data_IF_841852764301
#
_entry.id   IF_841852764301
#
_cell.length_a   1.000
_cell.length_b   1.000
_cell.length_c   1.000
_cell.angle_alpha   90.00
_cell.angle_beta   90.00
_cell.angle_gamma   90.00
#
_symmetry.space_group_name_H-M   'P 1'
#
loop_
_entity.id
_entity.type
_entity.pdbx_description
1 polymer ?
#
# COMPACT_ATOMS: atom_id res chain seq x y z
N UNK A 1 -14.26 10.79 -13.45
CA UNK A 1 -13.61 11.07 -12.27
C UNK A 1 -12.23 9.56 -12.37
N UNK A 2 -11.28 10.83 -11.53
CA UNK A 2 -10.10 10.02 -11.80
C UNK A 2 -9.55 9.40 -10.58
N UNK A 3 -9.61 8.57 -10.54
CA UNK A 3 -8.99 7.67 -9.14
C UNK A 3 -7.38 8.14 -8.78
N UNK A 4 -7.09 8.12 -7.63
CA UNK A 4 -5.83 8.51 -7.44
C UNK A 4 -5.30 7.12 -6.27
N UNK A 5 -5.91 5.83 -6.48
CA UNK A 5 -6.07 4.67 -5.91
C UNK A 5 -5.30 3.68 -6.41
N UNK A 6 -4.06 3.09 -5.94
CA UNK A 6 -3.29 1.87 -6.87
C UNK A 6 -3.69 0.14 -5.78
N UNK A 7 -4.01 -0.63 -6.44
CA UNK A 7 -4.30 -1.73 -5.47
C UNK A 7 -3.21 -3.36 -6.32
N UNK A 8 -2.67 -3.80 -5.07
CA UNK A 8 -2.54 -5.02 -5.39
C UNK A 8 -1.85 -6.13 -4.17
N UNK A 9 -2.44 -7.61 -4.74
CA UNK A 9 -2.08 -8.32 -3.70
C UNK A 9 -3.40 -7.81 -2.32
N UNK A 10 -4.38 -7.28 -2.78
CA UNK A 10 -4.88 -6.78 -1.38
C UNK A 10 -5.13 -5.56 -0.58
N UNK A 11 -4.02 -4.63 -1.11
CA UNK A 11 -3.26 -3.24 -0.79
C UNK A 11 -3.53 -2.76 -1.22
N UNK A 12 -3.82 -1.94 -1.25
CA UNK A 12 -3.77 -0.28 -2.03
C UNK A 12 -3.26 1.30 -1.33
N UNK A 13 -3.03 2.11 -1.92
CA UNK A 13 -2.13 2.89 -1.74
C UNK A 13 -2.98 4.36 -2.87
N UNK A 14 -3.06 5.53 -2.02
CA UNK A 14 -3.67 6.88 -2.31
C UNK A 14 -2.23 7.57 -2.68
N UNK A 15 -2.30 7.84 -3.77
CA UNK A 15 -1.18 9.03 -4.49
C UNK A 15 -1.57 10.03 -4.60
N UNK A 16 -0.48 10.46 -4.16
CA UNK A 16 -0.82 12.31 -3.81
C UNK A 16 0.78 12.58 -5.00
N UNK A 17 0.54 14.08 -5.38
CA UNK A 17 1.00 14.93 -6.14
C UNK A 17 2.00 16.31 -5.16
N UNK A 18 3.65 15.81 -5.00
CA UNK A 18 4.09 16.44 -4.07
C UNK A 18 4.62 17.53 -5.61
N UNK A 19 3.66 18.82 -5.12
CA UNK A 19 4.93 19.97 -6.25
C UNK A 19 5.53 20.75 -5.75
N UNK A 20 6.32 20.70 -4.08
CA UNK A 20 7.49 21.18 -4.13
C UNK A 20 8.70 20.28 -4.78
N UNK A 21 8.17 18.71 -4.88
CA UNK A 21 9.78 17.96 -5.33
C UNK A 21 9.22 17.62 -6.80
N UNK A 22 7.99 17.93 -7.31
CA UNK A 22 7.31 17.19 -8.41
C UNK A 22 7.76 15.90 -9.06
N UNK A 23 6.90 15.15 -7.44
CA UNK A 23 6.88 14.03 -7.45
C UNK A 23 5.37 13.10 -7.27
N UNK A 24 5.52 12.34 -7.23
CA UNK A 24 4.18 11.60 -7.09
C UNK A 24 4.36 10.65 -5.59
N UNK A 25 4.11 10.70 -4.62
CA UNK A 25 4.20 9.81 -3.50
C UNK A 25 2.83 8.86 -2.95
N UNK A 26 3.26 7.73 -2.30
CA UNK A 26 1.92 6.85 -1.97
C UNK A 26 2.26 6.68 -0.68
N UNK A 27 1.32 5.62 0.22
CA UNK A 27 1.74 5.24 0.91
C UNK A 27 0.78 4.03 1.07
N UNK A 28 1.36 2.85 1.62
CA UNK A 28 -0.18 1.79 2.08
C UNK A 28 -0.82 2.22 3.01
N UNK A 29 -2.15 1.75 2.56
CA UNK A 29 -2.98 2.32 3.72
C UNK A 29 -3.53 1.33 4.24
N UNK A 30 -4.36 1.31 5.60
CA UNK A 30 -5.16 0.29 5.67
C UNK A 30 -4.13 -0.74 6.89
N UNK A 31 -2.69 -0.47 7.29
CA UNK A 31 -2.50 -1.19 8.19
C UNK A 31 -0.90 -0.38 8.69
N UNK A 32 -0.75 -1.14 10.07
CA UNK A 32 -0.31 -0.01 11.10
C UNK A 32 1.24 0.23 10.72
N UNK A 33 2.03 -0.15 9.57
CA UNK A 33 3.03 -0.37 9.13
C UNK A 33 3.52 0.72 8.37
N UNK A 34 4.51 1.60 8.83
CA UNK A 34 4.62 2.51 7.50
C UNK A 34 5.02 2.11 5.98
N UNK A 35 4.53 2.05 5.06
CA UNK A 35 5.15 1.97 3.55
C UNK A 35 4.65 2.55 2.69
N UNK A 36 5.77 3.88 2.42
CA UNK A 36 5.59 4.60 1.27
C UNK A 36 6.45 4.41 -0.08
N UNK A 37 6.16 4.87 -0.60
CA UNK A 37 7.21 5.44 -2.06
C UNK A 37 6.83 6.40 -2.63
N UNK A 38 7.48 6.33 -3.95
CA UNK A 38 7.82 7.51 -4.58
C UNK A 38 8.13 7.37 -6.06
N UNK A 39 7.89 8.33 -6.74
CA UNK A 39 7.82 8.26 -8.29
C UNK A 39 7.79 9.59 -9.22
N UNK A 40 8.53 10.15 -9.91
CA UNK A 40 8.70 10.90 -10.87
C UNK A 40 7.97 10.76 -12.14
N UNK A 41 7.17 9.89 -12.35
CA UNK A 41 6.72 9.26 -13.49
C UNK A 41 5.35 8.96 -13.16
N UNK A 42 4.31 8.72 -14.19
CA UNK A 42 2.97 8.49 -13.68
C UNK A 42 2.98 6.85 -14.13
N UNK A 43 3.88 6.78 -15.04
CA UNK A 43 3.95 5.15 -15.40
C UNK A 43 4.66 4.04 -14.38
N UNK A 44 5.76 4.53 -13.80
CA UNK A 44 6.29 4.24 -12.63
C UNK A 44 6.06 4.11 -11.19
N UNK A 45 4.78 4.76 -11.19
CA UNK A 45 4.78 4.86 -9.84
C UNK A 45 3.76 3.44 -9.49
N UNK A 46 3.34 3.02 -10.14
CA UNK A 46 2.59 1.45 -10.22
C UNK A 46 3.53 0.26 -10.00
N UNK A 47 4.62 0.33 -10.86
CA UNK A 47 5.44 -0.22 -10.32
C UNK A 47 6.27 -0.06 -8.64
N UNK A 48 6.18 0.92 -8.81
CA UNK A 48 7.07 1.08 -7.23
C UNK A 48 5.99 1.24 -6.38
N UNK A 49 4.71 1.48 -6.39
CA UNK A 49 3.56 0.50 -5.42
C UNK A 49 3.59 -1.29 -5.22
N UNK A 50 3.66 -2.01 -6.23
CA UNK A 50 3.95 -2.87 -6.73
C UNK A 50 5.36 -3.57 -5.81
N UNK A 51 6.27 -2.86 -5.91
CA UNK A 51 7.57 -3.51 -5.15
C UNK A 51 7.53 -2.90 -3.50
N UNK A 52 6.94 -2.08 -3.80
CA UNK A 52 6.65 -1.70 -2.31
C UNK A 52 6.02 -2.76 -1.43
N UNK A 53 5.16 -3.03 -2.21
CA UNK A 53 4.29 -4.10 -1.41
C UNK A 53 4.96 -6.15 -1.35
N UNK A 54 5.40 -5.67 -1.93
CA UNK A 54 6.65 -7.16 -2.63
C UNK A 54 7.87 -7.21 -1.47
N UNK A 55 8.11 -5.75 -1.30
CA UNK A 55 9.04 -6.15 -0.32
C UNK A 55 8.75 -5.90 1.07
N UNK A 56 7.66 -5.46 1.41
CA UNK A 56 7.04 -5.32 3.28
C UNK A 56 6.66 -7.11 3.17
N UNK A 57 6.17 -7.51 2.02
CA UNK A 57 5.64 -9.07 2.21
C UNK A 57 7.20 -9.72 2.23
N UNK A 58 7.96 -9.79 1.62
CA UNK A 58 9.48 -10.55 1.81
C UNK A 58 10.14 -10.01 3.37
N UNK A 59 9.84 -8.93 3.31
CA UNK A 59 9.96 -8.63 4.68
C UNK A 59 9.74 -8.96 5.83
N UNK A 60 8.51 -9.08 5.76
CA UNK A 60 7.59 -10.01 6.93
C UNK A 60 7.50 -11.38 6.88
N UNK A 61 8.11 -11.44 5.69
CA UNK A 61 8.93 -13.52 5.73
C UNK A 61 9.74 -13.72 6.46
N UNK A 62 10.52 -12.60 5.97
CA UNK A 62 12.16 -12.76 6.53
C UNK A 62 12.39 -12.85 8.36
N UNK A 63 11.38 -11.64 8.42
CA UNK A 63 11.79 -11.47 10.09
C UNK A 63 10.39 -12.26 10.73
N UNK A 64 10.03 -13.23 10.23
CA UNK A 64 8.78 -14.42 10.93
C UNK A 64 7.73 -13.75 11.28
N UNK A 65 7.23 -12.58 11.12
CA UNK A 65 6.22 -11.60 11.08
C UNK A 65 5.47 -11.69 10.34
N UNK A 66 3.67 -11.88 10.52
CA UNK A 66 2.74 -11.95 9.29
C UNK A 66 2.53 -10.81 9.18
N UNK A 67 2.56 -10.68 8.17
CA UNK A 67 2.17 -9.30 7.10
C UNK A 67 0.51 -8.73 7.33
N UNK A 68 0.57 -7.76 7.51
CA UNK A 68 -0.81 -6.88 8.06
C UNK A 68 -1.96 -7.15 7.00
N UNK A 69 -2.98 -7.36 7.38
CA UNK A 69 -3.70 -6.87 6.28
C UNK A 69 -4.56 -6.22 6.13
N UNK A 70 -4.91 -5.19 5.23
CA UNK A 70 -5.37 -3.89 4.88
C UNK A 70 -7.38 -4.16 5.74
N UNK A 71 -7.24 -3.58 6.33
CA UNK A 71 -8.43 -3.27 7.22
C UNK A 71 -9.73 -2.61 6.42
N UNK A 72 -10.83 -3.46 6.11
CA UNK A 72 -11.77 -3.06 5.14
C UNK A 72 -12.69 -2.58 6.38
N UNK A 73 -12.84 -1.66 7.04
CA UNK A 73 -13.94 -1.58 7.79
C UNK A 73 -15.02 -2.59 7.56
N UNK A 74 -16.21 -2.75 8.90
CA UNK A 74 -16.92 -3.73 8.94
C UNK A 74 -16.54 -4.88 8.95
N UNK A 75 -16.35 -5.25 8.72
CA UNK A 75 -16.80 -5.98 9.14
C UNK A 75 -16.12 -7.13 9.98
N UNK A 76 -16.41 -7.43 9.59
CA UNK A 76 -16.35 -7.86 10.23
C UNK A 76 -16.79 -9.03 10.55
N UNK A 77 -16.45 -9.02 11.10
CA UNK A 77 -16.13 -9.55 11.43
C UNK A 77 -16.12 -10.84 11.75
N UNK A 78 -16.39 -10.63 11.71
CA UNK A 78 -16.71 -11.72 12.25
C UNK A 78 -16.25 -12.46 12.48
N UNK A 79 -16.66 -12.17 12.75
CA UNK A 79 -16.54 -13.59 13.09
C UNK A 79 -16.54 -14.22 13.16
N UNK A 80 -16.16 -14.29 13.69
CA UNK A 80 -16.57 -14.93 13.92
C UNK A 80 -16.34 -15.73 13.61
N UNK A 81 -16.04 -15.86 14.04
CA UNK A 81 -16.07 -16.77 13.83
C UNK A 81 -16.04 -17.35 14.42
N UNK A 82 -16.45 -17.11 14.74
CA UNK A 82 -16.41 -17.23 14.82
C UNK A 82 -16.16 -17.98 14.71
#
# INVERSE_FOLDING_TARGET
>A
MMKNILEYKGYHAVIRFDAETLTLRGRIEGINDFVDFQSDNLTTIETEFQKAVDEYLAFCEEVGKEPEKEYKGSFNVRIESS
#
